data_IF_564282230986
#
_entry.id   IF_564282230986
#
_cell.length_a   1.000
_cell.length_b   1.000
_cell.length_c   1.000
_cell.angle_alpha   90.00
_cell.angle_beta   90.00
_cell.angle_gamma   90.00
#
_symmetry.space_group_name_H-M   'P 1'
#
loop_
_entity.id
_entity.type
_entity.pdbx_description
1 polymer ?
#
# COMPACT_ATOMS: atom_id res chain seq x y z
N UNK A 1 10.23 -6.03 -8.86
CA UNK A 1 10.09 -5.20 -7.29
C UNK A 1 8.63 -4.72 -7.30
N UNK A 2 7.63 -5.73 -6.15
CA UNK A 2 6.87 -5.77 -6.01
C UNK A 2 6.08 -4.39 -6.04
N UNK A 3 5.55 -3.95 -6.77
CA UNK A 3 5.24 -2.44 -6.75
C UNK A 3 3.98 -1.98 -6.70
N UNK A 4 2.97 -3.23 -6.60
CA UNK A 4 1.55 -3.11 -5.48
C UNK A 4 1.05 -4.71 -5.39
N UNK A 5 0.46 -4.90 -4.42
CA UNK A 5 0.11 -5.89 -3.44
C UNK A 5 -1.24 -5.41 -3.54
N UNK A 6 -2.31 -6.69 -3.22
CA UNK A 6 -3.56 -6.92 -2.67
C UNK A 6 -3.41 -7.19 -1.29
N UNK A 7 -3.74 -7.15 -0.05
CA UNK A 7 -3.35 -7.31 1.37
C UNK A 7 -4.29 -7.42 2.11
N UNK A 8 -4.54 -7.95 2.90
CA UNK A 8 -5.63 -8.19 4.15
C UNK A 8 -5.81 -6.73 4.82
N UNK A 9 -6.54 -5.74 4.11
CA UNK A 9 -6.89 -4.80 4.67
C UNK A 9 -7.51 -4.85 6.14
N UNK A 10 -8.70 -5.91 6.22
CA UNK A 10 -9.51 -6.07 7.52
C UNK A 10 -8.57 -6.65 8.55
N UNK A 11 -8.29 -5.98 9.77
CA UNK A 11 -7.53 -6.58 10.66
C UNK A 11 -8.15 -7.80 11.11
N UNK A 12 -9.30 -7.80 11.39
CA UNK A 12 -10.19 -9.16 11.52
C UNK A 12 -9.62 -9.99 11.33
N UNK A 13 -9.75 -10.65 10.09
CA UNK A 13 -8.62 -11.84 9.44
C UNK A 13 -7.70 -12.18 10.49
N UNK A 14 -6.91 -10.98 11.10
CA UNK A 14 -5.48 -11.43 11.73
C UNK A 14 -6.11 -11.97 13.03
N UNK A 15 -7.02 -11.35 13.68
CA UNK A 15 -7.34 -11.79 15.07
C UNK A 15 -8.01 -13.21 15.04
N UNK A 16 -9.11 -13.63 13.84
CA UNK A 16 -9.81 -14.86 13.60
C UNK A 16 -8.48 -15.42 12.84
N UNK A 17 -7.88 -15.44 12.69
CA UNK A 17 -6.87 -16.21 11.94
C UNK A 17 -5.20 -16.87 12.91
N UNK A 18 -5.09 -15.71 13.50
CA UNK A 18 -3.72 -15.72 14.44
C UNK A 18 -3.44 -15.63 15.52
N UNK A 19 -5.13 -15.00 16.00
CA UNK A 19 -5.02 -14.72 16.98
C UNK A 19 -4.66 -13.33 17.66
N UNK A 20 -4.01 -12.61 16.63
CA UNK A 20 -3.36 -11.42 17.17
C UNK A 20 -4.43 -9.56 17.25
N UNK A 21 -3.88 -8.88 18.28
CA UNK A 21 -4.62 -7.98 18.99
C UNK A 21 -4.37 -6.58 17.66
N UNK A 22 -5.34 -6.07 17.66
CA UNK A 22 -5.10 -4.55 16.84
C UNK A 22 -4.28 -3.93 18.02
N UNK A 23 -3.68 -2.57 17.57
CA UNK A 23 -2.51 -1.84 17.92
C UNK A 23 -3.89 -0.40 17.86
N UNK A 24 -4.39 -0.73 18.83
CA UNK A 24 -5.59 0.68 18.38
C UNK A 24 -5.43 1.89 18.39
N UNK A 25 -4.06 2.14 19.20
CA UNK A 25 -3.71 3.47 19.29
C UNK A 25 -2.97 3.98 18.34
N UNK A 26 -2.31 3.03 17.60
CA UNK A 26 -1.67 3.66 16.43
C UNK A 26 -2.74 3.47 15.72
N UNK A 27 -3.60 2.80 15.25
CA UNK A 27 -4.42 3.35 14.16
C UNK A 27 -5.70 4.47 14.59
N UNK A 28 -6.20 4.81 15.72
CA UNK A 28 -6.21 6.06 16.01
C UNK A 28 -5.25 6.88 15.61
N UNK A 29 -3.96 7.29 16.30
CA UNK A 29 -3.03 8.18 15.78
C UNK A 29 -2.87 8.35 14.25
N UNK A 30 -2.88 7.37 13.55
CA UNK A 30 -2.53 7.68 11.81
C UNK A 30 -4.20 8.00 11.23
N UNK A 31 -5.22 7.63 11.86
CA UNK A 31 -6.67 8.75 11.35
C UNK A 31 -6.62 9.89 11.73
N UNK A 32 -5.80 10.37 13.02
CA UNK A 32 -5.85 11.82 13.42
C UNK A 32 -4.87 12.36 12.84
N UNK A 33 -3.67 11.99 12.11
CA UNK A 33 -2.42 12.31 11.22
C UNK A 33 -3.57 12.79 10.24
N UNK A 34 -4.22 11.79 9.49
CA UNK A 34 -4.88 12.47 8.15
C UNK A 34 -6.01 13.47 7.95
N UNK A 35 -6.88 13.52 9.36
CA UNK A 35 -7.95 14.36 9.81
C UNK A 35 -6.97 15.73 9.76
N UNK A 36 -5.83 15.60 10.65
CA UNK A 36 -5.37 16.68 10.61
C UNK A 36 -4.48 17.70 9.39
N UNK A 37 -4.63 17.02 8.43
CA UNK A 37 -4.27 17.13 7.12
C UNK A 37 -2.74 16.59 6.60
N UNK A 38 -2.42 15.56 7.50
CA UNK A 38 -1.60 14.99 6.86
C UNK A 38 -1.59 13.85 5.78
N UNK A 39 -0.45 13.45 4.67
CA UNK A 39 -0.65 12.73 3.60
C UNK A 39 -0.71 11.47 3.43
N UNK A 40 -1.26 11.19 4.49
CA UNK A 40 -1.74 9.83 4.63
C UNK A 40 -2.83 9.00 3.46
N UNK A 41 -2.16 7.67 3.28
CA UNK A 41 -3.14 7.20 2.24
C UNK A 41 -3.48 5.75 3.07
N UNK A 42 -5.12 5.61 3.21
CA UNK A 42 -5.18 4.27 3.90
C UNK A 42 -6.40 3.66 2.74
N UNK A 43 -5.79 2.12 2.63
CA UNK A 43 -6.95 1.59 1.69
C UNK A 43 -8.31 1.82 2.47
N UNK A 44 -9.76 1.79 1.61
CA UNK A 44 -10.71 1.75 1.95
C UNK A 44 -10.77 0.41 2.76
N UNK A 45 -10.31 -0.40 2.65
CA UNK A 45 -10.52 -2.17 3.19
C UNK A 45 -10.05 -1.83 4.77
N UNK A 46 -9.17 -1.19 5.02
CA UNK A 46 -8.89 -1.22 6.31
C UNK A 46 -9.56 0.39 6.97
N UNK A 47 -10.63 1.01 6.53
CA UNK A 47 -11.31 2.12 7.05
C UNK A 47 -12.92 1.03 7.40
N UNK A 48 -13.12 0.96 6.09
CA UNK A 48 -14.14 -0.05 6.54
C UNK A 48 -14.67 -1.36 7.40
N UNK A 49 -13.18 -1.98 7.57
CA UNK A 49 -12.92 -2.94 8.70
C UNK A 49 -13.47 -2.03 10.37
N UNK A 50 -14.06 -1.12 10.57
CA UNK A 50 -14.57 -0.11 11.86
C UNK A 50 -15.95 0.23 11.49
N UNK A 51 -16.77 -0.20 10.39
CA UNK A 51 -17.89 0.05 9.79
C UNK A 51 -18.99 -0.20 10.89
N UNK A 52 -18.87 -1.41 11.38
CA UNK A 52 -19.92 -1.92 12.24
C UNK A 52 -19.46 -1.20 13.98
N UNK A 53 -18.39 -1.04 14.17
CA UNK A 53 -18.18 -0.08 15.44
C UNK A 53 -19.50 1.14 16.16
N UNK A 54 -19.71 0.55 17.19
CA UNK A 54 -20.89 1.61 17.55
C UNK A 54 -20.50 2.23 18.97
N UNK A 55 -19.00 1.56 19.77
CA UNK A 55 -17.78 2.58 20.73
C UNK A 55 -16.89 2.06 20.65
N UNK A 56 -16.12 3.30 21.85
CA UNK A 56 -14.81 3.42 21.96
C UNK A 56 -14.16 3.24 20.98
N UNK A 57 -12.50 3.10 20.86
CA UNK A 57 -11.66 3.90 19.98
C UNK A 57 -12.14 3.26 18.66
N UNK A 58 -12.45 1.87 18.31
CA UNK A 58 -12.73 1.80 16.80
C UNK A 58 -14.03 2.64 16.30
N UNK A 59 -14.82 2.66 16.89
CA UNK A 59 -16.38 4.20 16.30
C UNK A 59 -14.99 5.54 16.04
N UNK A 60 -14.51 5.55 17.13
CA UNK A 60 -13.64 7.07 17.21
C UNK A 60 -12.59 7.10 15.71
N UNK A 61 -11.80 5.76 15.45
CA UNK A 61 -11.71 5.52 13.76
C UNK A 61 -12.44 5.69 12.77
N UNK A 62 -13.79 4.82 12.80
CA UNK A 62 -14.53 4.77 11.50
C UNK A 62 -15.22 6.10 11.12
N UNK A 63 -15.28 7.13 12.26
CA UNK A 63 -16.13 8.39 12.54
C UNK A 63 -14.65 9.71 11.43
N UNK A 64 -13.30 9.71 12.10
CA UNK A 64 -12.89 10.04 11.85
C UNK A 64 -12.52 9.47 10.26
N UNK A 65 -12.46 8.38 9.98
CA UNK A 65 -12.55 8.13 8.14
C UNK A 65 -13.80 8.75 7.60
N UNK A 66 -15.20 8.56 7.92
CA UNK A 66 -16.33 9.47 7.58
C UNK A 66 -16.09 10.67 7.11
N UNK A 67 -15.41 11.75 8.26
CA UNK A 67 -15.68 13.52 8.45
C UNK A 67 -14.38 13.27 6.94
N UNK A 68 -13.42 12.58 6.92
CA UNK A 68 -12.16 12.43 5.83
C UNK A 68 -12.79 12.77 4.45
N UNK A 69 -14.09 11.11 4.59
CA UNK A 69 -14.47 11.47 3.07
C UNK A 69 -15.35 11.93 2.72
N UNK A 70 -16.31 12.59 3.68
CA UNK A 70 -17.13 13.68 3.68
C UNK A 70 -16.57 14.96 3.07
N UNK A 71 -15.13 15.49 3.61
CA UNK A 71 -14.09 16.66 3.43
C UNK A 71 -13.83 16.63 1.90
N UNK A 72 -13.64 15.11 1.20
CA UNK A 72 -12.99 14.64 -0.28
C UNK A 72 -14.45 15.10 -0.89
N UNK A 73 -15.25 14.62 -0.56
CA UNK A 73 -16.46 14.63 -1.39
C UNK A 73 -16.81 16.17 -1.57
N UNK A 74 -17.16 16.94 -0.52
CA UNK A 74 -17.22 18.36 -0.56
C UNK A 74 -15.82 18.96 -1.37
N UNK A 75 -14.64 18.51 -1.73
CA UNK A 75 -13.70 18.86 -2.41
C UNK A 75 -14.07 18.94 -3.77
N UNK A 76 -14.29 17.31 -3.84
CA UNK A 76 -14.46 17.27 -5.47
C UNK A 76 -15.78 17.88 -6.31
N UNK A 77 -17.42 18.17 -5.15
CA UNK A 77 -18.08 18.95 -5.56
C UNK A 77 -18.10 20.56 -5.88
N UNK A 78 -17.18 21.03 -5.31
CA UNK A 78 -16.68 22.33 -5.37
C UNK A 78 -15.30 22.22 -6.92
N UNK A 79 -15.15 21.04 -6.97
CA UNK A 79 -14.22 21.04 -8.36
C UNK A 79 -15.10 21.10 -9.43
N UNK A 80 -16.06 20.24 -9.21
CA UNK A 80 -16.86 20.05 -10.39
C UNK A 80 -17.95 21.37 -11.14
N UNK A 81 -18.02 22.43 -9.54
CA UNK A 81 -18.43 23.63 -9.39
C UNK A 81 -17.72 24.23 -10.46
N UNK A 82 -16.31 24.80 -9.97
CA UNK A 82 -15.31 25.75 -10.26
C UNK A 82 -15.09 25.21 -11.75
N UNK A 83 -15.26 24.19 -12.56
CA UNK A 83 -14.41 23.63 -13.41
C UNK A 83 -15.94 23.55 -14.39
N UNK A 84 -17.21 23.79 -14.30
CA UNK A 84 -18.17 23.53 -15.01
C UNK A 84 -18.29 25.61 -15.01
N UNK A 85 -18.02 26.13 -14.11
CA UNK A 85 -17.91 27.73 -14.60
C UNK A 85 -16.92 28.36 -15.93
N UNK A 86 -15.81 27.59 -15.52
CA UNK A 86 -14.90 27.25 -16.54
C UNK A 86 -15.06 26.93 -17.86
N UNK A 87 -15.90 25.87 -18.21
CA UNK A 87 -16.41 25.10 -19.30
C UNK A 87 -17.10 26.27 -20.34
N UNK A 88 -17.63 26.81 -19.22
CA UNK A 88 -19.45 27.52 -19.98
C UNK A 88 -18.46 28.48 -20.49
N UNK A 89 -17.82 29.52 -19.77
CA UNK A 89 -16.83 30.56 -20.13
C UNK A 89 -15.93 30.62 -21.29
N UNK A 90 -15.42 29.13 -21.37
CA UNK A 90 -14.40 28.53 -22.42
C UNK A 90 -15.79 28.57 -23.31
N UNK A 91 -16.78 27.57 -23.35
CA UNK A 91 -17.64 27.32 -24.88
C UNK A 91 -17.93 28.86 -25.27
N UNK A 92 -18.22 30.07 -24.45
CA UNK A 92 -18.84 30.95 -24.54
C UNK A 92 -17.81 32.40 -25.61
N UNK A 93 -16.57 31.61 -24.97
CA UNK A 93 -15.54 32.17 -26.18
C UNK A 93 -15.11 31.63 -27.63
N UNK A 94 -15.37 30.27 -27.19
CA UNK A 94 -14.97 29.34 -28.56
C UNK A 94 -16.47 29.86 -29.43
N UNK A 95 -17.71 30.09 -29.30
CA UNK A 95 -18.55 30.40 -30.09
C UNK A 95 -18.72 32.12 -30.35
N UNK A 96 -17.66 33.07 -29.59
CA UNK A 96 -17.46 34.19 -30.25
C UNK A 96 -16.44 34.00 -31.39
N UNK A 97 -15.26 33.29 -30.62
CA UNK A 97 -14.31 33.22 -31.85
C UNK A 97 -13.81 31.78 -31.22
N UNK A 98 -13.57 31.30 -32.61
CA UNK A 98 -13.02 29.74 -32.52
C UNK A 98 -11.39 30.04 -32.63
N UNK A 99 -11.16 29.98 -31.28
CA UNK A 99 -9.35 30.02 -30.91
C UNK A 99 -8.98 28.38 -30.27
N UNK A 100 -7.62 27.77 -30.54
CA UNK A 100 -7.27 27.07 -29.91
C UNK A 100 -7.29 26.78 -28.59
N UNK A 101 -6.67 28.02 -27.95
CA UNK A 101 -7.28 28.38 -27.09
C UNK A 101 -8.36 28.22 -26.14
N UNK A 102 -9.22 28.24 -26.32
CA UNK A 102 -10.75 27.94 -26.03
C UNK A 102 -11.21 26.71 -26.57
N UNK A 103 -10.60 26.30 -27.21
CA UNK A 103 -11.11 24.74 -27.55
C UNK A 103 -10.44 23.42 -26.39
N UNK A 104 -8.66 24.11 -26.25
CA UNK A 104 -8.45 23.58 -25.41
C UNK A 104 -8.69 23.58 -23.65
N UNK A 105 -8.88 24.81 -23.31
CA UNK A 105 -9.79 25.08 -22.40
C UNK A 105 -11.13 23.90 -21.83
N UNK A 106 -11.79 24.09 -22.83
CA UNK A 106 -13.42 23.69 -23.09
C UNK A 106 -12.73 21.92 -22.59
N UNK A 107 -11.70 21.34 -23.78
CA UNK A 107 -11.17 19.91 -23.57
C UNK A 107 -11.16 19.61 -21.92
N UNK A 108 -10.26 20.56 -21.28
CA UNK A 108 -9.25 20.18 -20.18
C UNK A 108 -10.59 20.44 -19.12
N UNK A 109 -11.51 21.61 -18.68
CA UNK A 109 -11.99 21.66 -17.83
C UNK A 109 -13.25 20.49 -18.36
N UNK A 110 -13.49 20.25 -19.25
CA UNK A 110 -14.96 18.78 -19.27
C UNK A 110 -13.91 17.13 -18.58
N UNK A 111 -12.56 17.43 -18.58
CA UNK A 111 -11.77 16.43 -18.30
C UNK A 111 -11.47 16.55 -17.04
N UNK A 112 -11.07 17.33 -16.48
CA UNK A 112 -11.36 17.38 -15.04
C UNK A 112 -12.88 17.38 -14.09
N UNK A 113 -13.90 17.83 -14.98
CA UNK A 113 -15.44 17.31 -14.36
C UNK A 113 -15.36 15.91 -14.65
N UNK A 114 -14.86 15.08 -15.72
CA UNK A 114 -15.31 13.51 -15.32
C UNK A 114 -14.02 13.06 -14.61
N UNK A 115 -13.09 13.66 -14.05
CA UNK A 115 -12.13 13.04 -13.35
C UNK A 115 -12.91 13.45 -11.92
N UNK A 116 -13.28 14.08 -11.36
CA UNK A 116 -13.77 14.67 -10.30
C UNK A 116 -15.24 13.68 -9.39
N UNK A 117 -15.94 13.13 -11.28
CA UNK A 117 -17.05 12.64 -11.41
C UNK A 117 -16.86 10.95 -10.82
N UNK A 118 -15.80 10.73 -11.41
CA UNK A 118 -14.86 9.42 -10.99
C UNK A 118 -15.26 9.40 -9.65
N UNK A 119 -14.42 10.23 -9.25
CA UNK A 119 -13.40 10.15 -8.16
C UNK A 119 -14.79 10.56 -6.92
N UNK A 120 -16.20 11.03 -7.06
CA UNK A 120 -17.60 11.22 -6.19
C UNK A 120 -17.73 9.70 -6.07
N UNK A 121 -18.00 9.23 -7.83
CA UNK A 121 -18.55 8.00 -7.61
C UNK A 121 -18.06 6.63 -7.12
N UNK A 122 -16.84 6.98 -6.69
CA UNK A 122 -15.46 5.98 -6.37
C UNK A 122 -15.60 6.25 -4.42
N UNK A 123 -16.12 6.99 -3.99
CA UNK A 123 -16.39 7.46 -2.11
C UNK A 123 -17.56 7.07 -2.53
N UNK A 124 -18.67 6.91 -3.13
CA UNK A 124 -20.21 7.00 -2.69
C UNK A 124 -20.26 5.44 -3.10
N UNK A 125 -19.50 4.63 -3.91
CA UNK A 125 -19.81 3.15 -3.91
C UNK A 125 -20.34 2.29 -2.66
N UNK A 126 -21.18 1.59 -2.20
CA UNK A 126 -21.93 0.97 -1.09
C UNK A 126 -20.68 -0.22 -1.44
N UNK A 127 -20.84 -1.03 -2.24
CA UNK A 127 -20.41 -2.28 -2.16
C UNK A 127 -18.87 -2.60 -2.05
N UNK A 128 -17.83 -3.30 -1.61
CA UNK A 128 -16.44 -3.30 -1.48
C UNK A 128 -15.93 -4.16 -2.63
N UNK A 129 -15.11 -3.48 -2.99
CA UNK A 129 -14.06 -3.84 -4.32
C UNK A 129 -12.55 -4.47 -4.43
N UNK A 130 -11.98 -5.57 -4.71
CA UNK A 130 -10.88 -6.20 -4.96
C UNK A 130 -9.82 -4.68 -4.89
N UNK A 131 -9.86 -3.59 -5.27
CA UNK A 131 -9.11 -2.14 -5.20
C UNK A 131 -8.67 -1.53 -4.08
N UNK A 132 -9.71 -2.42 -2.77
CA UNK A 132 -9.71 -1.26 -1.45
C UNK A 132 -8.88 -1.95 -0.68
N UNK A 133 -8.62 -3.10 -0.88
CA UNK A 133 -7.18 -3.43 -0.31
C UNK A 133 -5.97 -3.45 -1.19
N UNK A 134 -6.28 -2.69 -2.30
CA UNK A 134 -4.57 -2.46 -3.25
C UNK A 134 -3.83 -1.47 -2.28
N UNK A 135 -2.68 -1.81 -2.21
CA UNK A 135 -1.57 -1.23 -1.37
C UNK A 135 -0.67 -1.02 -2.42
N UNK A 136 0.08 0.92 -2.67
CA UNK A 136 1.23 0.97 -3.67
C UNK A 136 2.27 1.87 -2.66
N UNK A 137 3.36 1.65 -2.76
CA UNK A 137 4.44 2.72 -2.05
C UNK A 137 3.90 3.63 -1.78
N UNK A 138 4.00 4.47 -0.46
CA UNK A 138 3.75 5.62 0.63
C UNK A 138 1.64 4.94 0.87
N UNK A 139 1.23 4.11 0.89
CA UNK A 139 0.05 3.51 1.34
C UNK A 139 0.59 2.66 2.76
N UNK A 140 -0.60 3.34 3.61
CA UNK A 140 -0.72 1.83 4.82
C UNK A 140 -1.12 0.78 5.03
N UNK A 141 -0.74 -0.37 5.07
CA UNK A 141 -1.15 -1.28 5.52
C UNK A 141 -1.28 -2.07 6.35
N UNK A 142 -1.66 -3.33 7.41
CA UNK A 142 -1.67 -3.99 8.26
C UNK A 142 -1.14 -4.99 8.47
N UNK A 143 0.24 -4.45 9.01
CA UNK A 143 1.53 -5.71 9.41
C UNK A 143 1.51 -6.35 10.69
N UNK A 144 1.14 -7.58 10.65
CA UNK A 144 1.38 -8.47 12.04
C UNK A 144 2.87 -8.30 12.69
N UNK A 145 3.55 -8.04 13.52
CA UNK A 145 4.62 -8.04 14.43
C UNK A 145 4.26 -8.67 15.59
N UNK A 146 5.45 -8.70 16.51
CA UNK A 146 5.60 -9.49 17.59
C UNK A 146 5.86 -8.53 18.20
N UNK A 147 5.66 -8.17 19.86
CA UNK A 147 5.75 -7.27 20.66
C UNK A 147 5.15 -7.49 21.82
N UNK A 148 6.35 -7.65 23.17
CA UNK A 148 6.05 -8.28 24.27
C UNK A 148 5.62 -9.45 24.75
N UNK A 149 5.95 -10.41 23.15
CA UNK A 149 5.35 -11.60 23.33
C UNK A 149 4.05 -12.18 22.82
N UNK A 150 3.21 -10.93 22.18
CA UNK A 150 2.22 -10.81 21.75
C UNK A 150 1.74 -10.60 20.08
N UNK A 151 1.19 -11.22 19.29
CA UNK A 151 1.24 -11.34 18.07
C UNK A 151 -0.06 -9.33 18.00
N UNK A 152 0.83 -8.38 17.19
CA UNK A 152 -0.30 -7.11 17.04
C UNK A 152 -0.20 -6.71 15.62
N UNK A 153 -1.28 -6.07 15.44
CA UNK A 153 -1.57 -5.35 13.71
C UNK A 153 -1.80 -4.51 14.09
N UNK A 154 -0.72 -3.79 13.44
CA UNK A 154 0.03 -2.35 13.41
C UNK A 154 -0.50 -1.68 11.99
N UNK A 155 -0.79 -0.45 11.73
CA UNK A 155 -0.86 0.08 10.75
C UNK A 155 0.36 0.89 10.18
N UNK A 156 1.26 0.51 9.21
CA UNK A 156 2.40 0.72 8.71
C UNK A 156 2.29 1.46 7.15
N UNK A 157 3.26 2.40 7.12
CA UNK A 157 3.39 2.41 5.57
C UNK A 157 4.56 1.91 4.93
N UNK A 158 3.88 1.51 4.09
CA UNK A 158 4.98 0.42 2.48
C UNK A 158 5.94 1.26 2.09
N UNK A 159 6.62 1.49 2.47
CA UNK A 159 7.89 2.65 2.26
C UNK A 159 8.93 2.64 3.70
N UNK A 160 9.43 1.78 3.74
CA UNK A 160 10.75 1.86 5.19
C UNK A 160 11.18 3.25 5.13
N UNK A 161 10.90 3.43 5.76
CA UNK A 161 11.87 5.02 6.72
C UNK A 161 12.72 4.23 7.79
N UNK A 162 13.93 3.95 7.26
CA UNK A 162 14.62 3.17 8.51
C UNK A 162 14.98 4.29 9.59
N UNK A 163 15.09 4.11 11.27
CA UNK A 163 15.46 5.24 12.26
C UNK A 163 16.76 5.74 11.67
N UNK A 164 16.70 6.75 12.48
CA UNK A 164 18.35 7.57 11.93
C UNK A 164 18.59 8.12 10.66
N UNK A 165 17.61 7.61 9.71
CA UNK A 165 18.04 8.27 8.62
C UNK A 165 17.24 9.94 8.39
N UNK A 166 17.26 11.45 7.50
CA UNK A 166 16.93 12.40 7.90
C UNK A 166 15.01 11.71 6.69
N UNK A 167 13.98 12.49 7.27
CA UNK A 167 13.13 12.46 6.40
C UNK A 167 12.64 12.43 5.26
N UNK A 168 13.50 13.62 4.40
CA UNK A 168 13.29 13.27 2.95
C UNK A 168 13.95 12.28 2.52
N UNK A 169 14.73 10.83 3.28
CA UNK A 169 15.48 10.08 2.75
C UNK A 169 14.67 9.16 1.79
N UNK A 170 13.58 8.80 1.98
CA UNK A 170 12.73 7.73 1.15
C UNK A 170 11.80 8.56 0.30
N UNK A 171 11.90 9.80 0.25
CA UNK A 171 11.84 11.08 -1.11
C UNK A 171 12.35 10.56 -2.08
N UNK A 172 13.80 10.80 -1.22
CA UNK A 172 15.54 10.68 -2.41
C UNK A 172 15.48 9.04 -2.96
N UNK A 173 15.45 8.23 -2.34
CA UNK A 173 15.50 6.80 -2.80
C UNK A 173 14.23 6.13 -2.44
N UNK A 174 13.38 6.28 -3.67
CA UNK A 174 12.01 5.74 -3.59
C UNK A 174 11.72 4.12 -3.66
N UNK A 175 12.92 2.82 -3.78
CA UNK A 175 12.83 1.90 -3.56
C UNK A 175 12.90 1.39 -2.37
N UNK A 176 12.81 1.90 -0.79
CA UNK A 176 12.57 1.36 0.30
C UNK A 176 11.24 0.83 0.55
N UNK A 177 10.17 0.40 -0.09
CA UNK A 177 9.44 -0.38 -0.05
C UNK A 177 9.83 -1.99 -0.42
N UNK A 178 10.87 -2.05 -1.34
CA UNK A 178 11.90 -3.70 -0.78
C UNK A 178 13.12 -3.71 -0.04
N UNK A 179 13.13 -5.02 0.49
CA UNK A 179 14.06 -5.54 1.51
C UNK A 179 15.02 -6.54 0.45
N UNK A 180 15.38 -5.92 -0.03
CA UNK A 180 16.58 -6.85 -1.09
C UNK A 180 17.60 -8.22 -0.47
N UNK A 181 17.25 -9.38 -0.57
CA UNK A 181 18.05 -10.39 0.25
C UNK A 181 19.22 -10.35 0.27
N UNK A 182 19.78 -10.14 -0.86
CA UNK A 182 21.16 -9.79 -1.19
C UNK A 182 21.61 -8.52 -0.02
N UNK A 183 21.17 -7.63 0.25
CA UNK A 183 21.16 -6.41 0.95
C UNK A 183 21.07 -6.39 2.59
N UNK A 184 20.31 -7.55 2.90
CA UNK A 184 19.24 -7.54 4.02
C UNK A 184 20.78 -7.37 5.53
N UNK A 185 22.41 -7.63 5.20
CA UNK A 185 23.42 -7.33 6.03
C UNK A 185 23.67 -6.18 5.64
N UNK A 186 23.61 -5.75 4.67
CA UNK A 186 24.09 -4.25 4.36
C UNK A 186 22.95 -3.04 4.79
N UNK A 187 22.42 -2.39 3.90
CA UNK A 187 21.25 -1.46 4.11
C UNK A 187 20.68 -1.63 5.39
N UNK A 188 19.98 -3.20 5.29
CA UNK A 188 18.62 -3.41 6.03
C UNK A 188 19.34 -3.98 7.53
N UNK A 189 20.41 -3.40 7.62
CA UNK A 189 21.47 -4.56 9.32
C UNK A 189 20.62 -4.11 10.24
N UNK A 190 20.08 -3.06 10.22
CA UNK A 190 19.63 -2.65 11.77
C UNK A 190 18.34 -2.90 11.91
N UNK A 191 17.37 -3.71 10.98
CA UNK A 191 16.22 -3.64 10.94
C UNK A 191 16.45 -5.60 11.13
N UNK A 192 16.89 -6.10 10.09
CA UNK A 192 17.31 -7.67 9.77
C UNK A 192 17.90 -8.12 10.92
N UNK A 193 17.11 -9.55 11.67
CA UNK A 193 17.51 -10.19 13.29
C UNK A 193 16.98 -9.33 14.15
N UNK A 194 15.82 -7.91 13.89
CA UNK A 194 15.90 -7.28 14.94
C UNK A 194 14.35 -6.73 14.92
N UNK A 195 14.02 -6.28 13.90
CA UNK A 195 12.69 -5.79 13.58
C UNK A 195 12.04 -6.43 12.47
N UNK A 196 11.11 -7.90 12.93
CA UNK A 196 10.16 -8.36 11.52
C UNK A 196 9.00 -8.16 11.81
N UNK A 197 8.31 -8.82 10.70
CA UNK A 197 6.85 -8.68 10.50
C UNK A 197 6.35 -9.25 9.42
N UNK A 198 5.14 -9.33 8.96
CA UNK A 198 4.13 -9.89 8.30
C UNK A 198 3.11 -9.62 7.79
N UNK A 199 2.93 -8.84 5.99
CA UNK A 199 1.92 -8.53 5.49
C UNK A 199 1.03 -9.89 4.59
N UNK A 200 -0.09 -10.29 4.96
CA UNK A 200 -0.66 -11.32 4.38
C UNK A 200 -1.37 -10.83 2.73
N UNK A 201 -0.34 -10.89 2.06
CA UNK A 201 -0.71 -10.57 0.45
C UNK A 201 -1.57 -11.65 -0.08
N UNK A 202 -2.53 -11.81 -0.80
CA UNK A 202 -3.16 -12.99 -2.14
C UNK A 202 -3.04 -12.47 -3.30
N UNK A 203 -2.19 -11.50 -3.63
CA UNK A 203 -1.34 -11.14 -5.44
C UNK A 203 -0.66 -9.47 -5.31
N UNK A 204 0.27 -9.74 -5.81
CA UNK A 204 1.25 -8.66 -5.62
C UNK A 204 1.05 -8.35 -7.68
N UNK A 205 1.75 -7.27 -7.75
CA UNK A 205 1.31 -6.66 -9.15
C UNK A 205 2.98 -5.73 -9.66
N UNK A 206 3.37 -6.30 -10.96
CA UNK A 206 4.67 -6.01 -11.52
C UNK A 206 4.48 -4.91 -13.00
N UNK A 207 5.27 -4.36 -12.68
CA UNK A 207 5.87 -3.66 -14.27
C UNK A 207 6.60 -4.92 -15.24
N UNK A 208 5.92 -4.59 -16.88
CA UNK A 208 6.63 -5.81 -17.30
C UNK A 208 6.81 -4.75 -18.94
N UNK A 209 7.68 -4.79 -19.40
CA UNK A 209 7.89 -3.94 -20.57
C UNK A 209 7.60 -4.99 -21.68
N UNK A 210 6.84 -5.53 -23.02
CA UNK A 210 6.61 -5.81 -23.60
C UNK A 210 7.32 -4.93 -25.14
N UNK A 211 6.89 -5.71 -26.08
CA UNK A 211 7.10 -5.08 -27.60
C UNK A 211 5.60 -4.86 -28.01
N UNK A 212 5.05 -4.09 -28.50
CA UNK A 212 3.59 -4.01 -29.24
C UNK A 212 4.40 -4.60 -30.64
N UNK A 213 2.83 -4.71 -31.43
CA UNK A 213 2.97 -5.09 -32.79
C UNK A 213 3.79 -4.12 -33.69
N UNK A 214 4.00 -3.18 -33.38
CA UNK A 214 4.96 -2.30 -34.07
C UNK A 214 6.46 -1.97 -33.49
N UNK A 215 6.93 -3.52 -32.45
CA UNK A 215 8.28 -3.59 -32.31
C UNK A 215 8.51 -2.19 -31.15
N UNK A 216 7.31 -1.71 -30.89
CA UNK A 216 7.80 -0.61 -29.42
C UNK A 216 7.53 -0.95 -28.16
N UNK A 217 8.12 -0.21 -27.26
CA UNK A 217 7.79 -0.57 -26.17
C UNK A 217 6.84 0.00 -25.29
N UNK A 218 6.04 -0.89 -24.97
CA UNK A 218 4.90 -1.47 -23.79
C UNK A 218 4.94 -0.96 -22.55
N UNK A 219 4.32 -0.86 -21.27
CA UNK A 219 4.64 -1.02 -20.43
C UNK A 219 2.96 -1.32 -19.80
N UNK A 220 2.90 -2.67 -19.07
CA UNK A 220 2.28 -3.27 -18.79
C UNK A 220 2.52 -3.35 -16.97
N UNK A 221 0.60 -3.86 -16.92
CA UNK A 221 1.15 -4.33 -15.00
C UNK A 221 0.67 -5.42 -15.21
N UNK A 222 1.21 -6.43 -14.73
CA UNK A 222 0.56 -8.23 -14.61
C UNK A 222 0.44 -7.86 -12.97
N UNK A 223 -0.66 -8.49 -13.50
CA UNK A 223 -1.52 -9.41 -11.78
C UNK A 223 -0.79 -11.00 -11.66
N UNK A 224 -0.12 -10.87 -10.58
CA UNK A 224 0.77 -12.38 -9.68
C UNK A 224 -0.16 -13.03 -8.96
N UNK A 225 -1.06 -14.30 -8.93
CA UNK A 225 -1.77 -14.99 -7.87
C UNK A 225 -1.38 -16.10 -7.95
N UNK A 226 -0.85 -17.12 -6.40
CA UNK A 226 -0.92 -17.86 -6.20
C UNK A 226 -1.63 -18.94 -7.04
N UNK A 227 -1.53 -19.78 -7.76
CA UNK A 227 -2.76 -20.73 -8.38
C UNK A 227 -3.39 -21.44 -7.77
N UNK A 228 -3.07 -21.98 -6.41
CA UNK A 228 -4.15 -22.66 -5.73
C UNK A 228 -4.74 -21.45 -4.87
N UNK A 229 -4.79 -20.24 -5.36
CA UNK A 229 -5.48 -19.27 -4.44
C UNK A 229 -4.61 -18.78 -3.02
N UNK A 230 -4.42 -19.75 -2.27
CA UNK A 230 -3.51 -19.34 -0.80
C UNK A 230 -3.23 -18.45 -0.82
N UNK A 231 -3.36 -17.53 0.52
CA UNK A 231 -2.89 -16.77 0.96
C UNK A 231 -1.53 -16.45 1.09
N UNK A 232 -0.52 -15.15 0.67
CA UNK A 232 0.79 -15.49 1.30
C UNK A 232 1.37 -14.54 2.48
N UNK A 233 1.87 -15.62 3.55
CA UNK A 233 2.64 -14.28 4.31
C UNK A 233 3.88 -14.19 3.89
N UNK A 234 4.21 -12.38 3.66
CA UNK A 234 5.12 -12.08 3.14
C UNK A 234 5.74 -11.31 4.46
N UNK A 235 7.23 -12.03 4.44
CA UNK A 235 8.03 -11.49 4.96
C UNK A 235 8.49 -9.88 4.68
N UNK A 236 8.27 -9.33 6.01
CA UNK A 236 8.92 -7.87 5.71
C UNK A 236 9.46 -7.64 6.93
N UNK A 237 10.13 -6.27 6.64
CA UNK A 237 11.11 -5.86 8.03
C UNK A 237 10.72 -4.09 8.01
N UNK A 238 10.48 -3.82 9.55
CA UNK A 238 10.07 -2.67 9.50
C UNK A 238 10.84 -1.83 10.87
N UNK A 239 10.07 -0.30 10.43
CA UNK A 239 11.06 0.28 11.75
C UNK A 239 9.91 1.31 12.49
N UNK A 240 10.18 1.80 13.09
CA UNK A 240 9.76 2.89 13.61
C UNK A 240 10.99 4.16 13.19
N UNK A 241 10.19 5.09 13.05
CA UNK A 241 11.35 6.90 12.95
C UNK A 241 10.84 7.58 13.52
N UNK A 242 11.53 8.25 13.88
CA UNK A 242 11.42 9.23 14.69
C UNK A 242 12.21 11.00 14.22
N UNK A 243 11.59 11.75 14.12
CA UNK A 243 12.09 13.22 13.71
C UNK A 243 12.78 13.97 14.53
N UNK A 244 13.80 13.98 14.66
CA UNK A 244 14.95 14.60 16.08
C UNK A 244 14.12 16.33 16.37
N UNK A 245 14.06 16.88 15.23
CA UNK A 245 13.68 18.49 15.14
C UNK A 245 11.95 18.52 15.81
N UNK A 246 10.85 17.74 15.19
CA UNK A 246 9.75 17.84 15.18
C UNK A 246 8.74 16.76 15.66
N UNK A 247 9.26 15.35 16.85
CA UNK A 247 8.76 14.58 17.05
C UNK A 247 7.72 13.75 16.16
N UNK A 248 7.82 14.12 14.76
CA UNK A 248 7.24 13.22 14.12
C UNK A 248 7.70 11.82 14.09
N UNK A 249 6.48 10.68 14.32
CA UNK A 249 6.82 9.52 14.12
C UNK A 249 5.86 8.31 13.33
N UNK A 250 7.01 7.72 12.60
CA UNK A 250 6.78 6.95 11.29
C UNK A 250 6.51 5.38 11.77
N UNK A 251 5.57 4.48 11.88
CA UNK A 251 5.35 3.18 11.57
C UNK A 251 5.45 2.89 9.81
N UNK A 252 6.95 2.29 9.36
CA UNK A 252 7.34 1.75 7.99
C UNK A 252 7.70 0.45 8.08
N UNK A 253 7.13 -0.26 6.64
CA UNK A 253 8.01 -1.48 5.95
C UNK A 253 8.47 -1.30 4.94
N UNK A 254 8.99 -2.66 4.91
CA UNK A 254 9.23 -3.12 3.72
C UNK A 254 8.83 -4.58 3.48
N UNK A 255 8.79 -5.19 2.09
CA UNK A 255 8.92 -6.36 1.96
C UNK A 255 9.86 -7.10 1.61
N UNK A 256 10.05 -8.08 2.17
CA UNK A 256 11.51 -8.70 1.62
C UNK A 256 11.28 -9.34 -0.22
N UNK A 257 12.24 -9.20 -0.89
CA UNK A 257 12.44 -9.46 -2.15
C UNK A 257 13.74 -10.60 -2.48
N UNK A 258 13.53 -11.32 -2.70
CA UNK A 258 14.65 -12.41 -4.18
C UNK A 258 14.30 -12.07 -5.13
N UNK A 259 15.05 -13.13 -6.21
CA UNK A 259 15.08 -13.45 -7.43
C UNK A 259 13.80 -14.47 -7.72
N UNK A 260 12.82 -14.19 -8.35
CA UNK A 260 11.81 -14.75 -8.64
C UNK A 260 11.90 -15.98 -9.33
N UNK A 261 10.82 -16.97 -9.00
CA UNK A 261 10.45 -17.78 -10.03
C UNK A 261 10.30 -18.39 -11.60
N UNK A 262 10.58 -18.99 -11.96
CA UNK A 262 10.83 -19.22 -13.32
C UNK A 262 9.72 -18.85 -14.38
N UNK A 263 8.34 -18.71 -13.84
CA UNK A 263 7.22 -18.32 -14.82
C UNK A 263 7.23 -16.45 -14.26
N UNK A 264 7.17 -16.05 -13.17
CA UNK A 264 7.56 -14.32 -13.07
C UNK A 264 8.76 -13.99 -13.94
N UNK A 265 9.89 -14.56 -14.00
CA UNK A 265 11.09 -14.16 -14.85
C UNK A 265 10.15 -14.29 -16.64
N UNK A 266 9.70 -15.54 -16.80
CA UNK A 266 8.86 -15.94 -17.83
C UNK A 266 8.40 -14.78 -18.67
N UNK A 267 7.50 -14.28 -17.49
CA UNK A 267 6.38 -12.96 -17.83
C UNK A 267 7.05 -11.71 -17.82
N UNK A 268 8.55 -11.92 -17.85
CA UNK A 268 8.93 -10.41 -18.01
C UNK A 268 9.64 -9.37 -16.19
N UNK A 269 9.81 -10.10 -15.67
CA UNK A 269 9.90 -9.46 -14.20
C UNK A 269 11.14 -10.41 -13.34
N UNK A 270 11.95 -9.75 -12.85
CA UNK A 270 12.99 -9.82 -12.19
C UNK A 270 13.10 -10.13 -10.58
N UNK A 271 12.10 -9.68 -10.06
CA UNK A 271 12.08 -9.83 -8.45
C UNK A 271 10.52 -10.56 -8.03
N UNK A 272 10.78 -10.94 -7.18
CA UNK A 272 9.73 -11.52 -6.12
C UNK A 272 9.28 -11.67 -4.72
N UNK A 273 8.44 -11.38 -4.18
CA UNK A 273 8.02 -11.28 -2.76
C UNK A 273 8.67 -12.83 -1.95
N UNK A 274 8.98 -13.17 -0.98
CA UNK A 274 9.22 -13.96 0.30
C UNK A 274 8.04 -14.43 0.69
N UNK A 275 7.21 -15.26 0.20
CA UNK A 275 6.29 -15.79 1.19
C UNK A 275 6.84 -16.97 2.27
N UNK A 276 7.11 -16.71 3.44
CA UNK A 276 7.32 -17.72 4.60
C UNK A 276 6.20 -18.83 4.99
N UNK A 277 6.84 -20.11 5.01
CA UNK A 277 5.75 -20.87 5.56
C UNK A 277 5.07 -20.30 6.78
N UNK A 278 3.73 -20.82 6.98
CA UNK A 278 2.98 -20.77 8.56
C UNK A 278 3.99 -21.42 9.22
N UNK A 279 4.57 -22.69 9.41
CA UNK A 279 5.32 -22.93 10.64
C UNK A 279 6.38 -22.48 10.98
N UNK A 280 6.80 -21.42 10.20
CA UNK A 280 8.17 -20.26 10.43
C UNK A 280 7.36 -19.09 11.17
N UNK A 281 6.31 -19.09 11.26
CA UNK A 281 5.26 -17.47 11.41
C UNK A 281 6.27 -16.95 12.66
N UNK A 282 6.36 -17.85 14.25
CA UNK A 282 6.81 -17.35 14.98
C UNK A 282 8.10 -17.03 14.97
N UNK A 283 8.79 -17.90 14.82
CA UNK A 283 10.19 -17.98 14.24
C UNK A 283 10.95 -16.57 13.65
N UNK A 284 9.93 -16.46 12.76
CA UNK A 284 10.66 -14.95 11.72
C UNK A 284 10.07 -13.88 12.63
N UNK A 285 8.60 -13.81 13.34
CA UNK A 285 8.48 -12.76 13.59
C UNK A 285 9.14 -12.49 15.44
N UNK A 286 9.86 -13.48 16.05
CA UNK A 286 10.49 -13.44 16.92
C UNK A 286 11.66 -13.88 16.82
N UNK A 287 12.74 -12.47 16.07
CA UNK A 287 13.96 -12.56 15.45
C UNK A 287 15.19 -12.83 16.77
N UNK A 288 14.75 -11.88 17.69
CA UNK A 288 15.69 -11.69 18.88
C UNK A 288 16.44 -12.69 19.68
N UNK A 289 17.67 -13.23 19.57
CA UNK A 289 18.14 -14.09 20.15
C UNK A 289 18.57 -15.21 18.93
N UNK A 290 17.60 -15.43 17.92
CA UNK A 290 18.54 -15.94 16.70
C UNK A 290 19.65 -15.39 16.07
N UNK A 291 21.03 -16.70 15.04
CA UNK A 291 21.63 -16.01 14.71
C UNK A 291 21.06 -15.90 13.01
N UNK A 292 21.78 -15.08 12.58
CA UNK A 292 21.12 -14.82 11.45
C UNK A 292 21.41 -16.09 10.35
N UNK A 293 21.68 -17.00 10.82
CA UNK A 293 21.54 -18.19 9.84
C UNK A 293 20.22 -18.55 9.61
N UNK A 294 19.98 -19.07 10.60
CA UNK A 294 18.27 -19.18 11.13
C UNK A 294 17.34 -18.34 10.73
N UNK A 295 17.66 -16.85 10.36
CA UNK A 295 16.68 -16.49 10.17
C UNK A 295 16.87 -16.21 8.38
N UNK A 296 18.13 -16.87 7.78
CA UNK A 296 18.22 -17.01 6.34
C UNK A 296 17.20 -18.37 6.09
N UNK A 297 17.51 -19.36 6.97
CA UNK A 297 16.89 -20.78 6.64
C UNK A 297 15.52 -20.81 6.69
N UNK A 298 15.38 -19.60 7.37
CA UNK A 298 13.08 -19.42 7.57
C UNK A 298 12.96 -18.84 6.32
N UNK A 299 13.80 -18.02 5.39
CA UNK A 299 13.68 -17.18 4.07
C UNK A 299 13.92 -18.05 2.91
N UNK A 300 15.07 -18.98 3.34
CA UNK A 300 15.15 -20.28 1.92
C UNK A 300 14.15 -21.59 1.78
N UNK A 301 13.63 -21.43 2.88
CA UNK A 301 12.52 -22.81 3.09
C UNK A 301 11.03 -21.66 3.78
N UNK A 302 10.90 -20.86 2.53
CA UNK A 302 10.08 -20.49 1.80
C UNK A 302 8.88 -21.57 1.26
N UNK A 303 7.29 -20.54 1.31
CA UNK A 303 6.59 -21.47 0.30
C UNK A 303 6.98 -20.47 -1.10
N UNK A 304 6.70 -21.57 -2.01
CA UNK A 304 7.06 -21.64 -3.44
C UNK A 304 6.17 -22.21 -4.45
N UNK A 305 4.93 -21.44 -3.86
CA UNK A 305 3.54 -21.67 -5.48
C UNK A 305 4.22 -21.29 -6.22
N UNK A 306 3.09 -21.77 -7.51
CA UNK A 306 3.27 -21.20 -9.09
C UNK A 306 2.47 -20.40 -9.07
N UNK A 307 2.64 -19.07 -9.83
CA UNK A 307 2.24 -17.80 -10.19
C UNK A 307 1.79 -17.77 -11.47
N UNK A 308 0.05 -17.59 -11.35
CA UNK A 308 -0.80 -17.70 -12.56
C UNK A 308 -0.55 -15.85 -12.41
N UNK A 309 -0.30 -15.63 -14.31
CA UNK A 309 -0.42 -13.79 -14.40
C UNK A 309 -1.09 -13.74 -15.45
N UNK A 310 -2.06 -12.24 -15.24
CA UNK A 310 -2.77 -11.74 -16.05
C UNK A 310 -2.61 -10.28 -16.21
N UNK A 311 -2.96 -9.80 -17.41
CA UNK A 311 -2.93 -8.43 -17.47
C UNK A 311 -3.90 -7.32 -16.35
N UNK A 312 -3.28 -6.83 -15.21
CA UNK A 312 -4.21 -5.94 -14.36
C UNK A 312 -5.48 -4.96 -15.12
N UNK A 313 -6.28 -5.39 -14.41
CA UNK A 313 -7.67 -3.89 -15.18
C UNK A 313 -7.16 -2.92 -14.05
#
# INVERSE_FOLDING_TARGET
>A
MCYSAMVWADYHAFVRRFGAKLSIEEFVRLFRVRENGGKVKIPRGMEDAFKDATVGAEKLIYDLARRYRDEQRNRHLMEIIEQGERLQRAQASLEKKATKKAADDVRIAGNKIAAAQRRLDELDRDEPAPKDSRIYPGDYAPVMIVQNGERLVVPMRYQCRISGVPASFDEKYPGTYNARLDSLEGYWRNLFGRSHGVAVVTRFYEHVERLDDEGKRRNEVLEFRPQDGREMLVACLWSRWTDEDTDEELLSFAAITTDPPPEVIAAGHDRCIIPIRAEHLDAWLSPEGRSLGELYAILEDRDRPYYEHTVAD
#
